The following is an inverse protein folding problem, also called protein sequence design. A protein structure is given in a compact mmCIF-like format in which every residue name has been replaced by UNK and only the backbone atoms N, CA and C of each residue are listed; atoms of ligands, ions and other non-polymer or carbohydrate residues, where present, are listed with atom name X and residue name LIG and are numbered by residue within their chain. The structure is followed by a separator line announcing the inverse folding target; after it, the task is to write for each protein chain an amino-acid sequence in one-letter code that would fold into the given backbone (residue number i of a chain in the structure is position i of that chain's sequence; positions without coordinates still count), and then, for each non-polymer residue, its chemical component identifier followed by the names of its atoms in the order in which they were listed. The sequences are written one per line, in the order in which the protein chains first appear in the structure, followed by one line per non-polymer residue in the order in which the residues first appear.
data_IF_173019857916
#
_entry.id   IF_173019857916
#
_cell.length_a   1.000
_cell.length_b   1.000
_cell.length_c   1.000
_cell.angle_alpha   90.00
_cell.angle_beta   90.00
_cell.angle_gamma   90.00
#
_symmetry.space_group_name_H-M   'P 1'
#
loop_
_entity.id
_entity.type
_entity.pdbx_description
1 polymer ?
#
# COMPACT_ATOMS: atom_id res chain seq x y z
N UNK A 1 10.08 7.51 -1.89
CA UNK A 1 9.13 8.08 -1.59
C UNK A 1 9.36 9.63 -0.32
N UNK A 2 10.04 9.21 0.52
CA UNK A 2 10.42 9.86 1.24
C UNK A 2 11.85 10.91 1.12
N UNK A 3 12.58 10.70 0.14
CA UNK A 3 13.29 11.97 -0.41
C UNK A 3 12.28 13.01 -1.29
N UNK A 4 11.44 12.54 -1.95
CA UNK A 4 10.61 12.91 -2.94
C UNK A 4 10.43 14.13 -2.09
N UNK A 5 9.59 13.91 -0.67
CA UNK A 5 9.00 14.71 0.55
C UNK A 5 9.93 15.52 1.05
N UNK A 6 11.46 15.00 0.73
CA UNK A 6 12.13 15.87 1.76
C UNK A 6 12.96 16.97 0.24
N UNK A 7 12.46 16.41 -1.42
CA UNK A 7 12.60 17.76 -2.30
C UNK A 7 11.42 18.63 -2.07
N UNK A 8 10.37 18.12 -2.24
CA UNK A 8 9.28 18.83 -2.16
C UNK A 8 9.04 19.67 -0.78
N UNK A 9 9.66 19.29 0.31
CA UNK A 9 9.96 20.62 1.80
C UNK A 9 10.92 21.33 1.43
N UNK A 10 11.86 21.15 0.85
CA UNK A 10 13.13 22.23 0.66
C UNK A 10 13.35 22.84 -0.65
N UNK A 11 12.17 22.14 -1.67
CA UNK A 11 12.54 23.02 -2.59
C UNK A 11 14.04 23.15 -3.69
N UNK A 12 14.95 22.53 -3.33
CA UNK A 12 16.06 22.41 -3.75
C UNK A 12 16.87 21.10 -4.06
N UNK A 13 18.11 20.86 -5.18
CA UNK A 13 18.65 19.24 -4.74
C UNK A 13 19.52 19.92 -3.45
N UNK A 14 19.21 18.30 -3.04
CA UNK A 14 19.45 18.17 -1.52
C UNK A 14 20.91 17.78 -1.59
N UNK A 15 21.74 18.36 -1.43
CA UNK A 15 22.90 18.90 -1.09
C UNK A 15 23.52 17.33 0.26
N UNK A 16 23.44 16.39 -0.46
CA UNK A 16 23.77 15.13 0.59
C UNK A 16 25.34 15.59 1.24
N UNK A 17 25.82 16.29 0.95
CA UNK A 17 27.26 16.60 1.42
C UNK A 17 26.99 17.70 3.02
N UNK A 18 25.91 18.41 2.47
CA UNK A 18 25.79 19.32 3.88
C UNK A 18 24.64 18.54 4.93
N UNK A 19 24.22 17.36 4.26
CA UNK A 19 22.95 16.66 5.02
C UNK A 19 24.59 15.74 6.27
N UNK A 20 25.34 15.32 5.54
CA UNK A 20 26.20 14.55 6.19
C UNK A 20 26.66 15.53 7.40
N UNK A 21 27.62 16.87 6.98
CA UNK A 21 27.65 17.42 8.29
C UNK A 21 27.46 17.46 9.02
N UNK A 22 25.40 17.86 9.09
CA UNK A 22 24.73 18.09 9.75
C UNK A 22 24.61 16.76 10.91
N UNK A 23 24.48 15.86 10.46
CA UNK A 23 24.41 14.30 10.84
C UNK A 23 26.32 14.35 11.35
N UNK A 24 26.91 14.64 11.04
CA UNK A 24 28.19 14.52 11.83
C UNK A 24 28.27 15.42 13.26
N UNK A 25 27.90 16.32 12.96
CA UNK A 25 27.67 17.72 14.11
C UNK A 25 26.40 17.10 14.65
N UNK A 26 25.49 16.01 14.97
CA UNK A 26 24.94 15.24 16.26
C UNK A 26 23.33 15.64 16.16
N UNK A 27 23.13 16.46 14.88
CA UNK A 27 21.61 16.69 14.77
C UNK A 27 20.55 15.53 14.23
N UNK A 28 20.40 15.22 15.17
CA UNK A 28 19.11 13.86 15.23
C UNK A 28 18.26 13.71 13.77
N UNK A 29 17.68 14.87 13.31
CA UNK A 29 17.03 14.39 12.31
C UNK A 29 17.42 14.56 10.66
N UNK A 30 18.88 15.03 10.55
CA UNK A 30 19.97 14.38 9.53
C UNK A 30 20.27 13.67 9.87
N UNK A 31 20.79 12.77 10.94
CA UNK A 31 21.00 11.73 11.21
C UNK A 31 20.05 10.14 11.14
N UNK A 32 19.18 10.91 11.33
CA UNK A 32 17.59 9.97 11.11
C UNK A 32 17.05 9.87 9.18
N UNK A 33 17.58 11.24 8.79
CA UNK A 33 17.26 11.38 7.27
C UNK A 33 18.57 10.38 6.48
N UNK A 34 19.56 10.69 6.74
CA UNK A 34 20.78 10.00 6.43
C UNK A 34 20.91 8.28 6.45
N UNK A 35 20.11 7.74 7.49
CA UNK A 35 19.81 6.22 8.19
C UNK A 35 18.86 6.14 6.69
N UNK A 36 17.71 6.93 6.38
CA UNK A 36 16.79 6.47 5.51
C UNK A 36 17.65 6.30 4.08
N UNK A 37 18.31 7.42 3.55
CA UNK A 37 19.06 7.23 2.91
C UNK A 37 20.07 6.21 2.05
N UNK A 38 20.81 5.91 3.32
CA UNK A 38 21.55 4.22 3.46
C UNK A 38 20.45 3.43 3.10
N UNK A 39 18.93 3.30 4.06
CA UNK A 39 18.25 2.23 3.78
C UNK A 39 17.84 2.15 2.10
N UNK A 40 17.27 3.25 1.54
CA UNK A 40 16.90 3.14 0.22
C UNK A 40 17.91 3.32 -0.99
N UNK A 41 19.20 3.54 -0.83
CA UNK A 41 20.03 3.65 -1.37
C UNK A 41 19.84 5.33 -2.58
N UNK A 42 19.32 5.96 -2.04
CA UNK A 42 19.21 7.71 -2.34
C UNK A 42 20.48 8.65 -1.69
N UNK A 43 21.03 8.92 -3.16
CA UNK A 43 22.39 9.77 -2.90
C UNK A 43 23.49 8.98 -2.64
N UNK A 44 23.23 7.45 -2.13
CA UNK A 44 24.51 7.29 -1.38
C UNK A 44 24.16 5.25 -1.71
N UNK A 45 25.00 4.91 -1.64
CA UNK A 45 24.74 3.24 -1.86
C UNK A 45 24.34 2.33 -0.99
N UNK A 46 22.82 1.61 -1.19
CA UNK A 46 22.18 1.22 -0.07
C UNK A 46 23.17 0.44 0.76
N UNK A 47 22.68 0.68 1.73
CA UNK A 47 23.39 -0.20 3.46
C UNK A 47 22.52 -0.35 4.27
N UNK A 48 22.09 -1.10 4.52
CA UNK A 48 21.46 -1.37 5.95
C UNK A 48 22.10 -1.05 7.53
N UNK A 49 23.47 -1.90 7.18
CA UNK A 49 24.62 -1.58 8.21
C UNK A 49 24.72 -0.13 8.56
N UNK A 50 25.13 0.33 7.90
CA UNK A 50 24.94 1.97 7.78
C UNK A 50 23.73 2.76 8.20
N UNK A 51 22.45 2.35 7.96
CA UNK A 51 21.18 3.14 8.06
C UNK A 51 21.02 2.67 9.38
N UNK A 52 21.22 1.45 10.07
CA UNK A 52 21.33 1.34 11.62
C UNK A 52 22.18 2.03 12.30
N UNK A 53 23.47 2.18 11.78
CA UNK A 53 24.57 2.71 12.70
C UNK A 53 23.86 4.66 12.74
N UNK A 54 23.65 5.13 11.78
CA UNK A 54 22.95 6.31 11.95
C UNK A 54 21.60 6.43 12.98
N UNK A 55 20.81 5.20 12.57
CA UNK A 55 19.46 5.55 13.44
C UNK A 55 19.98 5.02 15.28
N UNK A 56 20.56 4.18 15.38
CA UNK A 56 21.29 4.20 16.64
C UNK A 56 21.72 5.71 17.22
N UNK A 57 22.57 6.04 16.21
CA UNK A 57 22.97 7.68 16.64
C UNK A 57 21.88 8.69 16.93
N UNK A 58 21.16 8.81 16.10
CA UNK A 58 20.07 9.68 15.91
C UNK A 58 19.14 8.85 17.23
N UNK A 59 18.91 8.19 17.72
CA UNK A 59 17.94 7.70 18.91
C UNK A 59 18.61 7.67 19.84
N UNK A 60 20.23 7.87 20.20
CA UNK A 60 20.81 8.43 21.31
C UNK A 60 20.59 10.02 21.41
N UNK A 61 20.43 10.75 20.52
CA UNK A 61 19.74 11.72 20.55
C UNK A 61 18.52 12.47 20.82
N UNK A 62 17.89 11.31 20.75
CA UNK A 62 16.25 11.68 20.93
C UNK A 62 15.40 11.50 19.89
N UNK A 63 15.31 11.52 18.55
CA UNK A 63 14.74 10.94 17.51
C UNK A 63 13.69 9.85 17.57
N UNK A 64 12.60 10.27 17.97
CA UNK A 64 11.52 9.23 17.73
C UNK A 64 10.98 8.35 16.75
N UNK A 65 11.90 9.12 15.28
CA UNK A 65 11.72 8.73 13.97
C UNK A 65 12.83 7.36 14.04
N UNK A 66 13.87 7.70 14.42
CA UNK A 66 14.90 6.91 14.48
C UNK A 66 14.92 5.83 14.96
N UNK A 67 13.76 5.56 16.42
CA UNK A 67 13.48 4.48 17.96
C UNK A 67 12.51 4.05 16.21
N UNK A 68 11.73 4.12 15.13
CA UNK A 68 10.35 3.86 14.45
C UNK A 68 11.46 2.99 14.15
N UNK A 69 12.39 3.87 12.96
CA UNK A 69 13.12 2.95 12.12
C UNK A 69 14.09 1.76 12.37
N UNK A 70 14.68 2.27 13.79
CA UNK A 70 15.24 0.71 14.45
C UNK A 70 13.78 -1.08 14.65
N UNK A 71 12.54 -0.32 15.33
CA UNK A 71 12.30 -1.04 15.19
C UNK A 71 11.57 -2.04 14.09
N UNK A 72 11.64 -1.26 13.01
CA UNK A 72 10.64 -1.39 11.81
C UNK A 72 11.95 -2.62 11.12
N UNK A 73 13.55 -2.48 10.95
CA UNK A 73 14.46 -2.85 11.41
C UNK A 73 14.72 -4.15 11.49
N UNK A 74 14.64 -4.22 13.03
CA UNK A 74 14.06 -5.55 13.69
C UNK A 74 13.07 -6.24 13.16
N UNK A 75 11.86 -5.89 13.32
CA UNK A 75 10.62 -6.47 12.57
C UNK A 75 10.71 -7.13 11.13
N UNK A 76 10.77 -6.38 9.77
CA UNK A 76 10.93 -7.13 8.77
C UNK A 76 12.91 -7.86 9.02
N UNK A 77 13.16 -7.75 9.45
CA UNK A 77 14.93 -8.36 9.80
C UNK A 77 16.13 -7.86 8.08
N UNK A 78 15.99 -6.22 8.24
CA UNK A 78 17.03 -5.06 7.41
C UNK A 78 18.16 -5.52 7.84
N UNK A 79 19.14 -6.79 6.94
CA UNK A 79 20.15 -6.22 7.78
C UNK A 79 21.01 -7.02 8.83
N UNK A 80 19.26 -7.59 9.34
CA UNK A 80 19.91 -8.57 11.05
C UNK A 80 18.42 -9.59 10.79
N UNK A 81 18.76 -10.30 11.88
CA UNK A 81 17.84 -11.44 12.32
C UNK A 81 16.49 -10.43 13.10
N UNK A 82 15.35 -11.19 12.27
CA UNK A 82 14.18 -10.93 12.73
C UNK A 82 14.04 -11.03 13.99
N UNK A 83 13.59 -10.19 15.29
CA UNK A 83 13.35 -10.20 16.63
C UNK A 83 12.28 -8.75 16.87
N UNK A 84 11.10 -9.40 16.79
CA UNK A 84 9.76 -8.88 17.24
C UNK A 84 9.73 -8.23 18.76
N UNK A 85 10.66 -8.98 19.79
CA UNK A 85 10.60 -8.69 20.99
C UNK A 85 11.48 -6.64 21.23
N UNK A 86 12.66 -6.54 20.21
CA UNK A 86 13.32 -5.73 20.00
C UNK A 86 12.74 -4.74 19.20
N UNK A 87 11.93 -5.23 18.42
CA UNK A 87 11.17 -3.96 17.77
C UNK A 87 9.89 -3.38 18.40
N UNK A 88 9.19 -4.18 18.97
CA UNK A 88 8.32 -3.72 19.96
C UNK A 88 8.96 -2.92 21.15
N UNK A 89 10.07 -3.31 21.65
CA UNK A 89 10.76 -1.98 22.45
C UNK A 89 11.33 -0.81 21.74
N UNK A 90 11.88 -1.02 20.66
CA UNK A 90 11.56 0.06 20.11
C UNK A 90 10.36 1.25 19.75
N UNK A 91 9.48 0.28 19.42
CA UNK A 91 8.15 1.47 19.20
C UNK A 91 7.20 1.52 20.08
N UNK A 92 7.62 1.47 21.16
CA UNK A 92 7.08 1.97 22.37
C UNK A 92 7.98 2.99 22.71
N UNK A 93 9.52 2.65 22.98
CA UNK A 93 9.88 4.49 23.23
C UNK A 93 9.84 4.99 21.54
N UNK A 94 9.55 4.72 20.37
CA UNK A 94 9.16 5.97 19.79
C UNK A 94 7.63 6.40 19.74
N UNK A 95 6.84 5.89 20.33
CA UNK A 95 5.47 6.21 20.97
C UNK A 95 5.13 6.74 22.22
N UNK A 96 6.36 6.48 23.18
CA UNK A 96 6.42 7.81 24.60
C UNK A 96 6.70 8.84 23.54
N UNK A 97 7.35 9.13 22.74
CA UNK A 97 7.71 10.38 21.99
C UNK A 97 6.47 10.33 21.05
N UNK A 98 5.45 10.27 20.86
CA UNK A 98 3.96 10.53 20.47
C UNK A 98 4.69 10.56 18.69
N UNK A 99 5.08 9.12 18.19
CA UNK A 99 5.46 8.98 17.21
C UNK A 99 3.81 8.54 16.75
N UNK A 100 3.35 8.38 15.38
CA UNK A 100 1.90 7.89 15.29
C UNK A 100 2.92 6.48 14.16
N UNK A 101 3.57 6.73 13.41
CA UNK A 101 3.73 5.57 12.52
C UNK A 101 4.11 4.62 13.69
N UNK A 102 5.05 4.64 14.74
CA UNK A 102 5.18 3.61 15.87
C UNK A 102 3.61 3.46 16.37
N UNK A 103 3.01 4.15 16.62
CA UNK A 103 1.63 3.35 17.25
C UNK A 103 0.53 2.24 16.21
N UNK A 104 0.85 2.75 15.02
CA UNK A 104 0.21 2.17 14.09
C UNK A 104 0.70 0.88 13.99
N UNK A 105 2.69 0.63 14.01
CA UNK A 105 3.22 -0.92 14.13
C UNK A 105 2.63 -1.47 15.23
N UNK A 106 2.69 -1.04 16.58
CA UNK A 106 2.21 -1.67 18.07
C UNK A 106 0.82 -2.12 17.71
N UNK A 107 -0.25 -1.30 17.18
CA UNK A 107 -1.35 -1.74 16.82
C UNK A 107 -0.95 -2.96 15.76
N UNK A 108 -0.89 -3.22 14.64
CA UNK A 108 -0.37 -4.67 13.69
C UNK A 108 0.23 -5.51 14.27
N UNK A 109 1.61 -5.19 15.45
CA UNK A 109 1.91 -6.71 15.98
C UNK A 109 0.67 -6.93 16.98
N UNK A 110 0.34 -6.28 17.58
CA UNK A 110 -1.01 -7.17 18.20
C UNK A 110 -2.16 -7.89 17.67
N UNK A 111 -2.20 -7.08 16.03
CA UNK A 111 -2.92 -7.78 14.96
C UNK A 111 -2.58 -8.98 14.63
N UNK A 112 -1.72 -9.32 14.63
CA UNK A 112 -0.87 -10.38 13.85
C UNK A 112 -0.20 -11.10 15.06
N UNK A 113 0.17 -11.13 16.13
CA UNK A 113 0.80 -12.07 17.10
C UNK A 113 1.99 -11.86 17.27
N UNK A 114 2.25 -10.84 16.59
CA UNK A 114 4.09 -10.56 16.42
C UNK A 114 4.74 -10.10 17.38
N UNK A 115 5.45 -10.74 18.56
CA UNK A 115 6.38 -10.85 19.40
C UNK A 115 5.69 -10.27 20.76
N UNK A 116 4.18 -10.36 20.56
CA UNK A 116 3.09 -10.37 21.97
C UNK A 116 1.91 -11.25 21.28
N UNK A 117 1.26 -12.11 22.66
CA UNK A 117 -0.28 -12.33 22.17
C UNK A 117 -0.88 -11.46 21.25
N UNK A 118 -1.26 -12.26 20.43
CA UNK A 118 -2.49 -11.66 19.58
C UNK A 118 -3.69 -11.10 20.19
N UNK A 119 -4.62 -9.93 19.91
CA UNK A 119 -5.35 -9.39 20.89
C UNK A 119 -5.98 -8.13 19.71
N UNK A 120 -6.89 -8.36 19.21
CA UNK A 120 -7.75 -7.52 18.36
C UNK A 120 -7.94 -6.07 18.97
N UNK A 121 -8.51 -5.87 20.22
CA UNK A 121 -9.10 -5.37 20.86
C UNK A 121 -8.21 -3.71 21.41
N UNK A 122 -6.70 -4.71 22.06
CA UNK A 122 -5.72 -3.58 21.76
C UNK A 122 -5.22 -2.65 20.67
N UNK A 123 -4.85 -3.91 19.61
CA UNK A 123 -4.88 -3.14 18.12
C UNK A 123 -5.46 -1.75 17.98
N UNK A 124 -6.96 -2.26 18.07
CA UNK A 124 -8.01 -1.17 17.32
C UNK A 124 -7.76 0.32 18.74
N UNK A 125 -7.62 0.03 19.73
CA UNK A 125 -7.02 1.10 20.49
C UNK A 125 -5.43 1.57 20.05
N UNK A 126 -4.85 0.86 19.65
CA UNK A 126 -3.25 1.58 19.19
C UNK A 126 -3.78 2.23 17.42
N UNK A 127 -4.61 1.57 17.06
CA UNK A 127 -4.72 2.37 15.79
C UNK A 127 -5.44 3.76 16.00
N UNK A 128 -6.85 3.96 16.64
CA UNK A 128 -7.13 5.09 17.47
C UNK A 128 -6.23 5.99 17.74
N UNK A 129 -5.28 5.24 18.94
CA UNK A 129 -3.97 6.64 18.81
C UNK A 129 -3.14 7.36 17.84
N UNK A 130 -2.97 5.98 16.92
CA UNK A 130 -2.03 6.47 15.65
C UNK A 130 -3.23 7.47 14.70
N UNK A 131 -4.14 7.06 14.60
CA UNK A 131 -4.83 8.08 13.79
C UNK A 131 -5.15 9.49 14.22
N UNK A 132 -5.65 9.41 15.66
CA UNK A 132 -5.69 10.40 16.41
C UNK A 132 -4.37 11.34 16.22
N UNK A 133 -2.99 11.10 15.97
CA UNK A 133 -2.04 11.69 15.79
C UNK A 133 -1.39 11.67 13.93
N UNK A 134 -2.71 11.83 13.76
CA UNK A 134 -2.42 11.75 12.16
C UNK A 134 -1.82 10.38 11.13
N UNK A 135 -1.80 9.26 11.75
CA UNK A 135 -1.22 8.73 10.98
C UNK A 135 -2.41 7.85 9.78
N UNK A 136 -2.16 8.10 8.48
CA UNK A 136 -3.41 7.37 7.33
C UNK A 136 -3.67 5.89 7.36
N UNK A 137 -2.65 5.78 7.32
CA UNK A 137 -2.95 3.55 7.37
C UNK A 137 -3.68 3.66 8.80
N UNK A 138 -3.74 3.92 9.64
CA UNK A 138 -4.42 3.42 11.02
C UNK A 138 -5.75 3.93 10.53
N UNK A 139 -6.07 4.94 9.79
CA UNK A 139 -7.39 5.58 9.71
C UNK A 139 -8.28 4.50 8.62
N UNK A 140 -6.93 4.02 7.66
CA UNK A 140 -7.98 3.01 7.11
C UNK A 140 -7.61 1.86 7.36
N UNK A 141 -6.82 1.16 8.17
CA UNK A 141 -7.17 0.15 9.37
C UNK A 141 -8.29 0.26 10.32
N UNK A 142 -8.72 1.44 10.68
CA UNK A 142 -9.87 1.04 11.44
C UNK A 142 -10.66 1.16 10.70
N UNK A 143 -11.44 1.28 9.57
CA UNK A 143 -12.36 1.08 9.13
C UNK A 143 -12.63 -0.01 8.57
N UNK A 144 -11.22 -0.83 8.06
CA UNK A 144 -11.19 -2.43 8.14
C UNK A 144 -11.55 -3.00 9.39
N UNK A 145 -11.15 -2.38 10.47
CA UNK A 145 -11.72 -2.79 11.45
C UNK A 145 -13.13 -2.65 11.88
N UNK A 146 -13.78 -2.15 11.58
CA UNK A 146 -15.51 -1.45 11.34
C UNK A 146 -16.05 -2.45 10.48
N UNK A 147 -15.59 -2.55 9.30
CA UNK A 147 -15.82 -3.48 8.46
C UNK A 147 -15.65 -4.76 8.52
N UNK A 148 -15.10 -5.35 9.17
CA UNK A 148 -14.98 -6.59 9.27
C UNK A 148 -15.40 -7.06 11.54
N UNK A 149 -15.45 -5.90 12.01
CA UNK A 149 -15.92 -6.24 13.55
C UNK A 149 -15.03 -7.00 14.06
N UNK A 150 -13.36 -6.49 13.39
CA UNK A 150 -12.05 -6.96 14.34
C UNK A 150 -11.55 -6.02 15.29
N UNK A 151 -11.72 -6.29 16.59
CA UNK A 151 -11.55 -5.49 18.28
C UNK A 151 -12.84 -4.87 18.26
N UNK A 152 -13.95 -4.30 17.19
CA UNK A 152 -14.81 -3.83 17.64
C UNK A 152 -16.01 -4.44 17.29
N UNK A 153 -17.40 -4.02 17.60
CA UNK A 153 -18.85 -4.32 16.85
C UNK A 153 -18.85 -3.84 15.31
N UNK A 154 -18.58 -4.68 14.25
CA UNK A 154 -18.66 -4.35 12.90
C UNK A 154 -20.30 -3.55 12.40
N UNK A 155 -19.67 -2.44 11.83
CA UNK A 155 -20.20 -1.29 11.12
C UNK A 155 -19.62 -0.58 10.08
N UNK A 156 -20.13 -1.09 8.92
CA UNK A 156 -19.66 -0.47 7.83
C UNK A 156 -20.34 1.62 7.70
N UNK A 157 -20.66 1.86 8.42
CA UNK A 157 -21.36 3.23 8.67
C UNK A 157 -19.62 3.83 8.94
N UNK A 158 -19.39 3.30 10.14
CA UNK A 158 -18.42 3.76 10.99
C UNK A 158 -17.11 3.69 9.64
N UNK A 159 -16.90 2.20 9.33
CA UNK A 159 -16.34 2.46 8.59
C UNK A 159 -16.36 3.46 7.21
N UNK A 160 -16.84 3.56 6.85
CA UNK A 160 -17.19 4.79 5.63
C UNK A 160 -16.77 5.83 5.98
N UNK A 161 -16.98 6.65 7.39
CA UNK A 161 -16.14 7.43 8.16
C UNK A 161 -14.79 7.42 8.03
N UNK A 162 -14.37 6.24 8.71
CA UNK A 162 -13.18 6.53 8.89
C UNK A 162 -12.11 6.34 7.47
N UNK A 163 -12.86 5.52 6.75
CA UNK A 163 -12.00 5.43 4.67
C UNK A 163 -12.21 6.89 4.32
N UNK A 164 -13.69 7.82 4.29
CA UNK A 164 -13.25 9.41 3.70
C UNK A 164 -12.23 9.87 4.48
N UNK A 165 -11.90 9.60 5.19
CA UNK A 165 -10.96 10.22 6.85
C UNK A 165 -9.67 10.41 6.00
N UNK A 166 -9.37 8.91 5.58
CA UNK A 166 -8.42 8.66 4.44
C UNK A 166 -7.91 8.66 2.99
N UNK A 167 -9.57 8.74 2.63
CA UNK A 167 -8.68 8.93 1.19
C UNK A 167 -9.40 10.32 0.55
N UNK A 168 -9.24 11.26 1.97
CA UNK A 168 -9.48 12.95 1.79
C UNK A 168 -7.73 12.82 1.77
N UNK A 169 -6.81 11.95 2.27
CA UNK A 169 -5.25 12.34 2.09
C UNK A 169 -4.92 11.07 1.38
N UNK A 170 -5.55 10.82 0.33
CA UNK A 170 -5.23 10.01 -1.11
C UNK A 170 -4.74 8.48 -0.58
N UNK A 171 -4.92 7.84 0.60
CA UNK A 171 -4.89 6.76 0.67
C UNK A 171 -5.69 5.58 -0.13
N UNK A 172 -4.64 4.79 -1.50
CA UNK A 172 -5.62 4.20 -2.63
C UNK A 172 -6.56 3.57 -1.92
N UNK A 173 -6.40 2.69 -1.10
CA UNK A 173 -6.96 1.45 -0.24
C UNK A 173 -8.09 2.01 -0.05
N UNK A 174 -8.09 3.09 1.40
CA UNK A 174 -9.55 3.64 1.22
C UNK A 174 -10.22 3.96 0.35
N UNK A 175 -9.85 4.49 -0.64
CA UNK A 175 -10.48 4.75 -1.90
C UNK A 175 -11.12 3.70 -2.07
N UNK A 176 -10.04 2.88 -2.88
CA UNK A 176 -10.80 1.27 -3.08
C UNK A 176 -12.22 0.55 -2.24
N UNK A 177 -12.03 0.69 -1.10
CA UNK A 177 -12.81 0.31 0.21
C UNK A 177 -14.47 0.96 0.14
N UNK A 178 -14.20 2.39 -0.40
CA UNK A 178 -15.26 3.29 -0.66
C UNK A 178 -15.58 2.99 -2.09
N UNK A 179 -15.49 2.96 -3.05
CA UNK A 179 -15.84 2.05 -4.36
C UNK A 179 -16.24 0.79 -4.15
N UNK A 180 -16.15 0.09 -3.77
CA UNK A 180 -16.50 -1.40 -3.10
C UNK A 180 -17.79 -0.98 -2.43
N UNK A 181 -18.04 -0.31 -1.11
CA UNK A 181 -19.42 0.30 -0.95
C UNK A 181 -20.61 1.06 -1.32
N UNK A 182 -19.86 1.75 -2.17
CA UNK A 182 -20.90 2.28 -3.54
C UNK A 182 -21.28 1.37 -4.22
N UNK A 183 -20.53 0.73 -4.71
CA UNK A 183 -20.68 -0.32 -6.07
C UNK A 183 -21.31 -1.64 -5.08
N UNK A 184 -21.41 -1.94 -4.14
CA UNK A 184 -22.40 -2.86 -3.41
C UNK A 184 -23.50 -2.96 -2.71
N UNK A 185 -23.37 -1.42 -2.20
CA UNK A 185 -24.18 -1.01 -1.27
C UNK A 185 -24.07 -1.22 -0.03
N UNK A 186 -22.81 -1.82 0.62
CA UNK A 186 -22.60 -1.96 1.84
C UNK A 186 -22.38 -0.68 2.90
N UNK A 187 -23.24 -1.13 3.86
CA UNK A 187 -23.09 1.01 4.45
C UNK A 187 -23.57 1.97 4.41
N UNK A 188 -24.07 2.22 2.53
CA UNK A 188 -24.40 2.82 1.73
C UNK A 188 -25.38 2.67 0.69
N UNK A 189 -26.11 3.65 0.60
CA UNK A 189 -27.22 3.17 -0.73
C UNK A 189 -26.31 2.82 -2.15
N UNK A 190 -26.37 1.88 -3.05
CA UNK A 190 -25.47 2.00 -4.65
C UNK A 190 -25.15 3.23 -4.82
N UNK A 191 -24.30 3.01 -5.27
CA UNK A 191 -24.71 4.78 -6.48
C UNK A 191 -22.82 4.47 -7.22
N UNK A 192 -23.44 3.56 -8.25
CA UNK A 192 -22.10 3.32 -9.40
C UNK A 192 -21.29 3.92 -9.96
N UNK A 193 -22.29 5.91 -10.04
CA UNK A 193 -20.79 6.64 -10.23
C UNK A 193 -19.81 7.30 -9.57
N UNK A 194 -20.39 6.94 -8.13
CA UNK A 194 -19.31 7.34 -7.30
C UNK A 194 -18.78 6.06 -7.04
N UNK A 195 -19.21 4.94 -7.18
CA UNK A 195 -17.75 4.06 -7.41
C UNK A 195 -16.58 4.61 -7.94
N UNK A 196 -17.22 4.15 -9.36
CA UNK A 196 -16.06 4.76 -10.13
C UNK A 196 -15.03 6.10 -10.25
N UNK A 197 -15.98 6.95 -9.61
CA UNK A 197 -14.97 8.25 -9.32
C UNK A 197 -13.73 7.86 -8.29
N UNK A 198 -14.62 7.13 -7.17
CA UNK A 198 -13.32 6.51 -6.21
C UNK A 198 -12.37 5.70 -6.95
N UNK A 199 -12.77 4.77 -7.62
CA UNK A 199 -11.98 3.59 -8.23
C UNK A 199 -11.14 4.45 -9.32
N UNK A 200 -11.22 5.42 -9.81
CA UNK A 200 -10.59 5.93 -10.59
C UNK A 200 -9.36 7.03 -10.00
N UNK A 201 -9.78 7.36 -8.70
CA UNK A 201 -8.89 8.11 -8.02
C UNK A 201 -7.56 7.60 -7.25
N UNK A 202 -8.17 6.18 -7.11
CA UNK A 202 -7.10 5.16 -6.32
C UNK A 202 -6.29 4.28 -7.67
N UNK A 203 -6.91 4.26 -8.62
CA UNK A 203 -6.61 3.77 -9.91
C UNK A 203 -4.88 4.95 -10.73
N UNK A 204 -5.48 6.25 -10.58
CA UNK A 204 -4.35 7.18 -10.77
C UNK A 204 -3.10 7.16 -9.91
N UNK A 205 -3.46 7.09 -8.55
CA UNK A 205 -2.61 6.74 -7.41
C UNK A 205 -1.56 5.03 -7.47
N UNK A 206 -1.89 4.39 -8.50
CA UNK A 206 -1.39 2.96 -8.63
C UNK A 206 -2.09 2.06 -8.61
N UNK A 207 -3.14 2.01 -7.47
CA UNK A 207 -3.71 0.85 -6.81
C UNK A 207 -4.41 0.14 -8.05
N UNK A 208 -3.49 -1.28 -7.76
CA UNK A 208 -3.94 -2.12 -9.12
C UNK A 208 -4.70 -2.97 -9.11
N UNK A 209 -5.61 -3.18 -8.20
CA UNK A 209 -7.33 -3.64 -7.77
C UNK A 209 -8.28 -2.86 -8.26
N UNK A 210 -8.13 -1.11 -8.23
CA UNK A 210 -8.70 -0.33 -8.41
C UNK A 210 -8.95 -0.07 -10.18
N UNK A 211 -7.39 0.05 -11.08
CA UNK A 211 -7.24 0.44 -12.56
C UNK A 211 -7.89 -1.11 -13.00
N UNK A 212 -7.97 -2.42 -12.48
CA UNK A 212 -8.82 -3.55 -12.57
C UNK A 212 -10.59 -3.35 -12.61
N UNK A 213 -10.53 -2.66 -11.35
CA UNK A 213 -12.42 -2.27 -11.43
C UNK A 213 -12.70 -1.25 -12.52
N UNK A 214 -12.30 -0.19 -12.64
CA UNK A 214 -12.14 0.76 -14.46
C UNK A 214 -12.18 -0.20 -15.11
N UNK A 215 -11.38 -0.67 -15.30
CA UNK A 215 -11.42 -1.75 -16.40
C UNK A 215 -12.76 -2.27 -16.53
N UNK A 216 -13.63 -3.10 -15.81
CA UNK A 216 -14.86 -3.43 -15.49
C UNK A 216 -15.92 -2.35 -15.25
N UNK A 217 -15.67 -1.31 -14.83
CA UNK A 217 -16.46 -0.09 -15.14
C UNK A 217 -16.82 0.41 -16.87
N UNK A 218 -15.72 0.28 -17.41
CA UNK A 218 -15.65 0.61 -18.76
C UNK A 218 -16.15 -0.48 -19.87
N UNK A 219 -16.10 -1.81 -19.38
CA UNK A 219 -16.46 -2.96 -19.90
C UNK A 219 -18.18 -3.18 -19.97
N UNK A 220 -18.74 -2.52 -19.05
CA UNK A 220 -20.25 -2.76 -18.33
C UNK A 220 -20.38 -1.47 -18.60
N UNK A 221 -19.81 -0.14 -18.19
CA UNK A 221 -20.91 0.97 -18.64
C UNK A 221 -21.25 1.50 -16.92
N UNK A 222 -20.88 0.18 -15.60
CA UNK A 222 -21.27 0.75 -14.53
C UNK A 222 -20.96 2.04 -13.96
N UNK A 223 -21.26 3.48 -13.79
CA UNK A 223 -20.73 4.43 -13.46
C UNK A 223 -20.22 5.49 -14.71
N UNK A 224 -19.76 4.98 -15.92
CA UNK A 224 -18.99 5.72 -16.73
C UNK A 224 -19.87 5.19 -17.96
N UNK A 225 -19.65 5.79 -19.39
CA UNK A 225 -19.96 5.68 -20.22
C UNK A 225 -19.58 4.52 -20.95
N UNK A 226 -19.92 3.24 -21.62
CA UNK A 226 -19.40 2.28 -22.02
C UNK A 226 -17.96 2.40 -22.98
N UNK A 227 -16.91 1.81 -22.76
CA UNK A 227 -16.04 1.84 -23.78
C UNK A 227 -14.82 0.58 -23.84
N UNK A 228 -15.10 -0.25 -24.54
CA UNK A 228 -14.11 -1.17 -24.62
C UNK A 228 -13.02 -1.21 -24.98
N UNK A 229 -12.66 0.07 -25.63
CA UNK A 229 -11.21 0.50 -26.12
C UNK A 229 -10.38 0.68 -24.46
N UNK A 230 -11.00 1.92 -23.83
CA UNK A 230 -10.45 2.08 -22.64
C UNK A 230 -10.62 1.38 -21.58
N UNK A 231 -11.61 0.07 -21.48
CA UNK A 231 -11.17 -0.88 -20.40
C UNK A 231 -10.94 -1.77 -21.01
N UNK A 232 -9.99 -2.14 -21.76
CA UNK A 232 -8.75 -2.68 -22.17
C UNK A 232 -7.17 -2.16 -21.84
N UNK A 233 -7.14 -0.34 -21.91
CA UNK A 233 -6.13 -0.05 -21.23
C UNK A 233 -5.89 0.40 -19.98
N UNK A 234 -6.72 -0.25 -19.33
CA UNK A 234 -6.86 -0.10 -18.24
C UNK A 234 -6.66 -1.69 -17.33
N UNK A 235 -7.37 -2.60 -17.76
CA UNK A 235 -6.73 -3.70 -17.56
C UNK A 235 -4.98 -4.14 -18.06
N UNK A 236 -4.88 -3.36 -19.27
CA UNK A 236 -3.42 -3.46 -19.61
C UNK A 236 -2.57 -3.07 -18.28
N UNK A 237 -2.99 -1.64 -17.69
CA UNK A 237 -2.56 -1.19 -16.78
C UNK A 237 -2.26 -2.27 -15.27
N UNK A 238 -3.00 -2.66 -15.08
CA UNK A 238 -3.37 -3.57 -13.96
C UNK A 238 -2.53 -5.02 -14.26
N UNK A 239 -2.78 -5.22 -15.56
CA UNK A 239 -2.15 -7.01 -15.82
C UNK A 239 -0.15 -6.35 -15.75
N UNK A 240 0.25 -5.20 -16.11
CA UNK A 240 1.17 -5.07 -16.42
C UNK A 240 1.73 -5.00 -14.56
N UNK A 241 0.73 -4.19 -13.80
CA UNK A 241 1.36 -4.47 -12.34
C UNK A 241 0.98 -5.73 -11.81
N UNK A 242 0.53 -7.31 -12.21
CA UNK A 242 0.54 -8.04 -11.70
C UNK A 242 -1.04 -9.02 -11.65
N UNK A 243 -2.08 -8.35 -11.44
CA UNK A 243 -3.18 -8.02 -11.77
C UNK A 243 -3.52 -9.50 -12.71
N UNK A 244 -3.93 -10.82 -11.78
CA UNK A 244 -4.31 -11.87 -12.06
C UNK A 244 -5.28 -11.93 -13.19
N UNK A 245 -6.53 -11.20 -12.43
CA UNK A 245 -7.97 -11.01 -13.26
C UNK A 245 -7.47 -10.29 -14.76
N UNK A 246 -7.03 -9.14 -14.33
CA UNK A 246 -6.93 -8.35 -15.63
C UNK A 246 -5.68 -9.04 -16.64
N UNK A 247 -4.37 -9.81 -16.11
CA UNK A 247 -3.68 -10.56 -17.17
C UNK A 247 -4.97 -11.65 -17.75
N UNK A 248 -5.56 -12.41 -17.32
CA UNK A 248 -6.53 -13.46 -17.91
C UNK A 248 -7.22 -12.52 -18.59
N UNK A 249 -8.21 -11.40 -18.51
CA UNK A 249 -9.07 -10.51 -19.10
C UNK A 249 -8.14 -10.35 -20.41
N UNK A 250 -6.76 -9.50 -20.59
CA UNK A 250 -6.06 -8.74 -21.61
C UNK A 250 -5.47 -9.79 -22.49
N UNK A 251 -5.31 -10.94 -22.08
CA UNK A 251 -4.90 -12.45 -22.87
C UNK A 251 -6.20 -12.78 -23.76
N UNK A 252 -7.39 -13.25 -23.08
CA UNK A 252 -8.63 -13.43 -23.52
C UNK A 252 -8.66 -12.54 -24.68
N UNK A 253 -8.80 -11.43 -24.44
CA UNK A 253 -9.05 -10.05 -25.48
C UNK A 253 -8.56 -10.19 -26.80
N UNK A 254 -7.15 -10.21 -26.31
CA UNK A 254 -6.15 -10.03 -27.52
C UNK A 254 -6.24 -11.26 -28.58
N UNK A 255 -6.48 -12.79 -27.87
CA UNK A 255 -6.74 -13.67 -28.01
C UNK A 255 -7.87 -13.71 -29.41
N UNK A 256 -9.12 -13.13 -28.76
CA UNK A 256 -10.26 -13.14 -29.75
C UNK A 256 -10.52 -11.87 -30.88
N UNK A 257 -9.70 -10.36 -30.32
CA UNK A 257 -9.97 -9.42 -30.66
C UNK A 257 -10.75 -8.38 -30.48
N UNK A 258 -11.37 -8.33 -28.84
CA UNK A 258 -12.63 -8.13 -28.35
C UNK A 258 -11.79 -6.62 -27.82
N UNK A 259 -11.66 -5.76 -28.53
CA UNK A 259 -11.27 -4.27 -27.48
C UNK A 259 -10.05 -4.00 -27.87
N UNK A 260 -9.06 -5.23 -28.85
CA UNK A 260 -7.77 -4.73 -28.69
C UNK A 260 -7.66 -5.72 -30.25
N UNK A 261 -6.56 -5.32 -30.90
CA UNK A 261 -6.21 -6.32 -32.36
C UNK A 261 -5.82 -7.81 -31.85
N UNK A 262 -6.45 -8.15 -32.44
CA UNK A 262 -5.77 -9.96 -32.26
C UNK A 262 -4.66 -10.15 -32.21
N UNK A 263 -3.81 -10.74 -31.19
CA UNK A 263 -2.53 -11.38 -31.37
C UNK A 263 -2.24 -12.39 -30.12
N UNK A 264 -2.09 -13.67 -31.00
CA UNK A 264 -1.80 -14.61 -30.22
C UNK A 264 -0.62 -14.91 -29.32
N UNK A 265 0.51 -14.65 -30.05
CA UNK A 265 1.56 -14.32 -29.24
C UNK A 265 1.52 -13.62 -27.75
N UNK A 266 0.76 -12.25 -28.13
CA UNK A 266 0.63 -11.27 -26.82
C UNK A 266 -0.23 -12.30 -26.00
N UNK A 267 -1.55 -12.78 -26.23
CA UNK A 267 -2.45 -13.38 -25.63
C UNK A 267 -1.92 -14.46 -25.08
N UNK A 268 -1.15 -15.22 -25.78
CA UNK A 268 -0.54 -16.77 -25.22
C UNK A 268 0.51 -15.75 -23.72
N UNK A 269 1.40 -15.04 -23.57
CA UNK A 269 2.42 -14.24 -23.02
C UNK A 269 1.59 -14.03 -21.57
N UNK A 270 0.51 -13.28 -22.02
CA UNK A 270 -0.64 -13.08 -20.96
C UNK A 270 -1.26 -13.64 -20.31
N UNK A 271 -1.88 -14.91 -20.58
CA UNK A 271 -2.46 -15.99 -20.29
C UNK A 271 -1.72 -16.87 -19.45
N UNK A 272 -0.24 -17.03 -20.02
CA UNK A 272 0.37 -18.30 -18.81
C UNK A 272 0.84 -17.18 -17.93
N UNK A 273 1.09 -15.65 -17.84
CA UNK A 273 1.50 -14.75 -16.89
C UNK A 273 0.00 -15.41 -15.45
N UNK A 274 -0.76 -15.27 -16.28
CA UNK A 274 -2.19 -15.55 -15.13
C UNK A 274 -1.96 -16.88 -14.95
N UNK A 275 -2.03 -17.99 -15.60
CA UNK A 275 -1.82 -19.30 -15.48
C UNK A 275 -0.56 -19.74 -14.21
N UNK A 276 0.81 -19.32 -14.55
CA UNK A 276 1.44 -18.89 -13.27
C UNK A 276 0.99 -18.81 -11.99
N UNK A 277 0.26 -17.91 -12.15
CA UNK A 277 -0.84 -17.57 -10.63
C UNK A 277 -1.93 -18.48 -10.43
N UNK A 278 -1.94 -19.70 -11.15
CA UNK A 278 -2.97 -20.29 -10.40
C UNK A 278 -4.35 -19.57 -11.02
N UNK A 279 -4.35 -19.34 -11.75
CA UNK A 279 -5.88 -18.50 -13.05
C UNK A 279 -6.37 -19.82 -13.37
N UNK A 280 -7.69 -20.85 -13.16
CA UNK A 280 -8.52 -21.84 -13.87
C UNK A 280 -8.51 -21.71 -15.15
N UNK A 281 -9.40 -19.95 -15.37
CA UNK A 281 -9.53 -19.77 -16.54
C UNK A 281 -8.81 -19.09 -18.00
N UNK A 282 -7.26 -18.94 -17.02
CA UNK A 282 -6.19 -18.64 -18.34
C UNK A 282 -6.20 -19.97 -18.16
N UNK A 283 -5.66 -21.26 -17.26
CA UNK A 283 -5.26 -22.29 -17.87
C UNK A 283 -6.15 -22.84 -18.70
N UNK A 284 -7.30 -22.94 -18.71
CA UNK A 284 -8.61 -24.10 -19.56
C UNK A 284 -8.34 -22.25 -21.04
N UNK A 285 -7.71 -21.74 -20.93
CA UNK A 285 -7.72 -20.45 -22.11
C UNK A 285 -6.66 -21.18 -22.81
N UNK A 286 -5.41 -21.34 -22.05
CA UNK A 286 -4.14 -21.46 -23.08
C UNK A 286 -4.13 -23.24 -23.31
N UNK A 287 -5.06 -23.71 -22.70
CA UNK A 287 -4.64 -25.59 -23.13
C UNK A 287 -5.78 -25.47 -24.37
N UNK A 288 -6.83 -24.18 -24.74
CA UNK A 288 -7.35 -24.08 -25.95
C UNK A 288 -6.58 -23.70 -26.70
N UNK A 289 -5.45 -22.63 -26.25
CA UNK A 289 -4.48 -22.20 -27.26
C UNK A 289 -3.72 -23.06 -28.41
N UNK A 290 -3.52 -24.15 -27.38
CA UNK A 290 -2.30 -24.98 -27.96
C UNK A 290 -3.09 -26.40 -28.46
N UNK A 291 -4.28 -26.13 -28.59
CA UNK A 291 -5.36 -27.48 -29.19
C UNK A 291 -5.84 -26.56 -30.26
N UNK A 292 -5.76 -25.38 -30.99
CA UNK A 292 -6.25 -25.23 -31.81
C UNK A 292 -5.14 -24.41 -32.92
N UNK A 293 -4.16 -23.82 -31.93
CA UNK A 293 -3.09 -22.87 -32.81
C UNK A 293 -3.12 -21.42 -32.30
#
# INVERSE_FOLDING_TARGET
MFLAALSVVFGQEVDVSSFIRKAQGGNPEAQSALGYAYYYGDGVKRDFGKARKWWVKASGNGSSEAEFALGCSYYYGYGMKKDYAKALEHWREAAHKENANALYAIGMAYSEGNGVERDYAKAFLYYIDAAARGNVEALTALGVCYADGIGTRQSYKEAIEWWTLAADRDDDRALCFLGNCYNTGQGVAPDFKKAAEYYERAAVLGNTFAQCHMGNCYATGHGVKQDTEVSIKWYKKAAENGDVVAQYILGNSMRIGQGVAQNADSAFIWLTKAADQDDPKAMTALASCYRYG
#
